data_IF_573652428538
#
_entry.id   IF_573652428538
#
_cell.length_a   1.000
_cell.length_b   1.000
_cell.length_c   1.000
_cell.angle_alpha   90.00
_cell.angle_beta   90.00
_cell.angle_gamma   90.00
#
_symmetry.space_group_name_H-M   'P 1'
#
loop_
_entity.id
_entity.type
_entity.pdbx_description
1 polymer ?
#
# COMPACT_ATOMS: atom_id res chain seq x y z
N UNK A 1 -15.34 -20.07 -11.60
CA UNK A 1 -14.31 -19.23 -10.53
C UNK A 1 -14.71 -17.97 -10.87
N UNK A 2 -14.83 -16.87 -10.53
CA UNK A 2 -15.66 -15.11 -10.53
C UNK A 2 -14.57 -14.48 -9.57
N UNK A 3 -13.06 -13.60 -10.38
CA UNK A 3 -12.36 -13.28 -9.95
C UNK A 3 -13.52 -11.75 -10.24
N UNK A 4 -12.66 -10.93 -8.75
CA UNK A 4 -13.50 -9.53 -8.68
C UNK A 4 -12.47 -8.76 -9.78
N UNK A 5 -13.07 -7.91 -10.16
CA UNK A 5 -12.03 -6.62 -11.15
C UNK A 5 -12.60 -5.53 -10.36
N UNK A 6 -11.54 -4.32 -9.53
CA UNK A 6 -11.89 -3.10 -9.04
C UNK A 6 -10.59 -2.03 -9.60
N UNK A 7 -11.37 -0.90 -9.71
CA UNK A 7 -10.87 -0.23 -10.79
C UNK A 7 -10.46 1.26 -9.62
N UNK A 8 -9.26 1.65 -10.00
CA UNK A 8 -8.89 2.86 -8.99
C UNK A 8 -9.76 3.88 -8.30
N UNK A 9 -11.02 4.07 -9.56
CA UNK A 9 -12.26 5.13 -9.43
C UNK A 9 -13.01 4.23 -8.58
N UNK A 10 -13.82 3.02 -8.44
CA UNK A 10 -14.49 2.18 -7.28
C UNK A 10 -13.41 2.27 -6.10
N UNK A 11 -12.35 1.93 -6.08
CA UNK A 11 -11.59 1.84 -4.73
C UNK A 11 -11.31 3.03 -3.93
N UNK A 12 -11.72 4.35 -4.94
CA UNK A 12 -11.82 5.75 -4.46
C UNK A 12 -12.80 6.17 -3.37
N UNK A 13 -13.88 5.01 -3.81
CA UNK A 13 -15.37 5.79 -3.25
C UNK A 13 -15.52 4.60 -2.45
N UNK A 14 -14.57 2.89 -2.13
CA UNK A 14 -14.71 2.43 -0.68
C UNK A 14 -13.67 2.43 0.56
N UNK A 15 -12.92 2.74 -0.57
CA UNK A 15 -11.46 3.62 0.79
C UNK A 15 -11.35 4.62 0.78
N UNK A 16 -11.65 4.93 2.40
CA UNK A 16 -11.31 6.03 3.00
C UNK A 16 -9.62 6.11 3.79
N UNK A 17 -9.15 7.45 4.37
CA UNK A 17 -8.04 7.53 5.14
C UNK A 17 -7.78 6.76 6.61
N UNK A 18 -9.14 7.09 7.76
CA UNK A 18 -9.44 6.93 8.23
C UNK A 18 -9.45 5.38 8.34
N UNK A 19 -10.20 4.46 7.97
CA UNK A 19 -10.09 2.99 7.55
C UNK A 19 -8.88 2.47 7.29
N UNK A 20 -7.79 3.25 6.45
CA UNK A 20 -6.45 2.48 6.13
C UNK A 20 -5.61 2.77 7.51
N UNK A 21 -5.88 3.79 8.21
CA UNK A 21 -5.04 3.61 9.23
C UNK A 21 -5.62 2.94 10.61
N UNK A 22 -6.74 2.46 10.64
CA UNK A 22 -7.02 1.50 11.18
C UNK A 22 -6.91 0.11 11.18
N UNK A 23 -6.90 -0.16 9.60
CA UNK A 23 -6.36 -1.68 9.01
C UNK A 23 -4.83 -1.54 9.19
N UNK A 24 -3.64 -0.41 8.80
CA UNK A 24 -3.06 -0.83 8.86
C UNK A 24 -2.21 -0.71 10.48
N UNK A 25 -2.91 -0.40 11.48
CA UNK A 25 -2.53 -0.13 12.98
C UNK A 25 -2.98 -1.43 13.49
N UNK A 26 -3.56 -1.99 13.25
CA UNK A 26 -4.18 -3.52 13.29
C UNK A 26 -2.60 -4.30 12.54
N UNK A 27 -2.63 -3.80 11.40
CA UNK A 27 -1.39 -5.13 10.82
C UNK A 27 -0.42 -4.91 11.17
N UNK A 28 0.32 -3.55 11.58
CA UNK A 28 1.67 -3.54 12.54
C UNK A 28 1.42 -4.55 13.95
N UNK A 29 0.16 -4.28 14.58
CA UNK A 29 0.21 -5.35 15.77
C UNK A 29 0.31 -6.53 15.88
N UNK A 30 -0.72 -6.70 14.76
CA UNK A 30 -0.73 -8.68 14.48
C UNK A 30 0.92 -8.64 13.79
N UNK A 31 1.60 -8.04 13.21
CA UNK A 31 2.93 -8.20 13.01
C UNK A 31 4.08 -8.26 14.13
N UNK A 32 4.08 -7.70 15.41
CA UNK A 32 4.28 -7.73 16.45
C UNK A 32 4.18 -9.08 17.25
N UNK A 33 3.04 -9.30 17.32
CA UNK A 33 2.57 -10.33 17.70
C UNK A 33 3.24 -11.62 17.13
N UNK A 34 3.49 -11.66 15.79
CA UNK A 34 4.10 -12.71 15.22
C UNK A 34 3.39 -13.51 14.44
N UNK A 35 2.09 -12.58 14.14
CA UNK A 35 0.80 -13.19 13.37
C UNK A 35 0.50 -12.86 11.96
N UNK A 36 1.85 -12.81 11.36
CA UNK A 36 1.68 -12.06 9.76
C UNK A 36 3.38 -12.83 9.07
N UNK A 37 2.55 -13.30 7.74
CA UNK A 37 4.42 -14.16 7.38
C UNK A 37 4.27 -13.03 6.25
N UNK A 38 5.49 -11.96 5.94
CA UNK A 38 5.84 -11.25 5.15
C UNK A 38 7.41 -11.20 4.82
N UNK A 39 7.15 -12.01 3.61
CA UNK A 39 8.87 -12.05 3.37
C UNK A 39 9.08 -11.11 2.54
N UNK A 40 10.72 -11.10 2.41
CA UNK A 40 11.41 -10.32 1.69
C UNK A 40 10.66 -9.90 0.22
N UNK A 41 10.75 -8.65 -0.01
CA UNK A 41 10.42 -7.87 -1.23
C UNK A 41 11.25 -8.83 -2.69
N UNK A 42 10.38 -9.23 -3.59
CA UNK A 42 11.27 -9.46 -4.82
C UNK A 42 11.56 -8.11 -5.76
N UNK A 43 12.73 -8.13 -6.18
CA UNK A 43 12.73 -6.78 -7.10
C UNK A 43 13.36 -7.78 -8.35
N UNK A 44 12.57 -7.00 -9.56
CA UNK A 44 13.18 -7.10 -10.97
C UNK A 44 13.91 -5.70 -11.57
N UNK A 45 14.91 -5.35 -11.91
CA UNK A 45 15.57 -4.13 -12.32
C UNK A 45 15.19 -4.09 -13.78
N UNK A 46 14.90 -2.69 -14.35
CA UNK A 46 14.82 -2.60 -15.76
C UNK A 46 15.85 -1.16 -16.08
N UNK A 47 17.37 -1.41 -16.31
CA UNK A 47 18.62 -0.66 -16.10
C UNK A 47 18.09 0.85 -17.47
N UNK A 48 17.93 -0.05 -18.54
CA UNK A 48 17.79 0.54 -19.72
C UNK A 48 16.78 1.56 -19.93
N UNK A 49 15.33 1.55 -18.58
CA UNK A 49 14.63 1.84 -18.83
C UNK A 49 14.41 2.97 -17.40
N UNK A 50 15.27 2.95 -16.94
CA UNK A 50 15.43 3.65 -15.50
C UNK A 50 14.53 3.52 -14.31
N UNK A 51 13.76 1.76 -13.99
CA UNK A 51 12.82 1.83 -13.32
C UNK A 51 13.07 -0.10 -12.93
N UNK A 52 12.03 0.10 -12.19
CA UNK A 52 12.03 -1.39 -11.09
C UNK A 52 10.72 -1.93 -11.57
N UNK A 53 10.32 -3.20 -10.98
CA UNK A 53 8.97 -3.94 -10.42
C UNK A 53 9.31 -4.38 -9.02
N UNK A 54 8.52 -4.90 -8.27
CA UNK A 54 8.52 -5.28 -7.08
C UNK A 54 7.58 -6.27 -7.00
N UNK A 55 7.68 -7.03 -5.89
CA UNK A 55 6.59 -8.16 -5.80
C UNK A 55 6.69 -8.06 -4.07
N UNK A 56 5.49 -7.93 -3.82
CA UNK A 56 5.32 -7.81 -2.26
C UNK A 56 4.11 -8.45 -1.77
N UNK A 57 4.43 -10.15 -1.91
CA UNK A 57 3.35 -10.98 -0.95
C UNK A 57 3.27 -10.85 0.83
N UNK A 58 2.18 -11.07 1.14
CA UNK A 58 1.71 -10.92 2.65
C UNK A 58 0.81 -11.73 3.30
N UNK A 59 0.38 -12.55 3.97
CA UNK A 59 -0.40 -13.31 4.95
C UNK A 59 -0.38 -12.88 6.39
N UNK A 60 -1.87 -12.18 6.44
CA UNK A 60 -2.40 -12.10 7.81
C UNK A 60 -3.34 -13.20 8.77
N UNK A 61 -2.76 -14.11 9.53
CA UNK A 61 -3.60 -14.95 10.37
C UNK A 61 -4.52 -15.17 10.66
N UNK A 62 -4.98 -13.53 11.63
CA UNK A 62 -6.14 -13.28 12.08
C UNK A 62 -6.61 -12.23 10.76
N UNK A 63 -7.87 -12.35 10.28
CA UNK A 63 -8.75 -12.43 9.49
C UNK A 63 -8.61 -13.18 8.34
N UNK A 64 -7.39 -14.00 7.90
CA UNK A 64 -7.46 -14.73 6.64
C UNK A 64 -7.28 -14.35 5.87
N UNK A 65 -6.74 -12.96 5.74
CA UNK A 65 -5.87 -12.50 4.72
C UNK A 65 -4.67 -12.61 4.04
N UNK A 66 -4.63 -13.05 2.50
CA UNK A 66 -3.59 -13.09 1.79
C UNK A 66 -3.53 -12.57 0.79
N UNK A 67 -2.45 -11.60 0.13
CA UNK A 67 -2.36 -10.63 -1.10
C UNK A 67 -0.92 -10.80 -1.34
N UNK A 68 -0.91 -10.31 -2.58
CA UNK A 68 0.10 -9.98 -3.41
C UNK A 68 0.00 -8.39 -3.87
N UNK A 69 0.75 -7.34 -3.91
CA UNK A 69 1.16 -6.29 -5.12
C UNK A 69 2.03 -6.39 -5.66
N UNK A 70 2.10 -5.95 -6.62
CA UNK A 70 2.87 -5.56 -7.91
C UNK A 70 2.93 -4.64 -8.40
N UNK A 71 4.17 -3.71 -7.80
CA UNK A 71 4.17 -2.11 -7.91
C UNK A 71 5.32 -1.65 -8.78
N UNK A 72 5.41 -1.15 -9.65
CA UNK A 72 6.83 -0.54 -10.40
C UNK A 72 6.88 0.79 -9.58
N UNK A 73 8.45 1.31 -9.99
CA UNK A 73 8.79 2.47 -9.80
C UNK A 73 9.70 3.31 -11.20
N UNK A 74 9.19 4.02 -11.95
CA UNK A 74 9.93 4.73 -13.01
C UNK A 74 9.92 6.21 -12.93
N UNK A 75 11.03 6.57 -12.52
CA UNK A 75 10.88 8.08 -12.29
C UNK A 75 11.04 9.30 -13.15
N UNK A 76 10.92 8.04 -14.35
CA UNK A 76 10.91 8.97 -15.78
C UNK A 76 9.51 8.92 -16.13
N UNK A 77 8.69 8.43 -15.89
CA UNK A 77 7.31 8.16 -16.33
C UNK A 77 6.31 9.76 -15.99
N UNK A 78 6.72 10.95 -15.11
CA UNK A 78 5.90 11.93 -15.49
C UNK A 78 6.38 13.00 -16.95
N UNK A 79 7.61 12.23 -17.59
CA UNK A 79 7.39 13.05 -18.87
C UNK A 79 6.69 12.69 -19.99
N UNK A 80 6.27 11.24 -19.38
CA UNK A 80 5.33 10.52 -20.64
C UNK A 80 3.78 10.64 -20.00
N UNK A 81 3.22 11.66 -19.25
CA UNK A 81 2.27 11.74 -18.94
C UNK A 81 1.63 10.73 -17.62
N UNK A 82 2.85 9.45 -17.52
CA UNK A 82 2.62 8.60 -16.63
C UNK A 82 2.76 8.45 -14.70
N UNK A 83 2.30 8.02 -14.18
CA UNK A 83 2.56 7.78 -12.89
C UNK A 83 3.79 7.42 -12.55
N UNK A 84 4.75 7.59 -11.56
CA UNK A 84 5.67 7.26 -11.55
C UNK A 84 5.88 6.16 -11.10
N UNK A 85 4.83 5.57 -10.08
CA UNK A 85 4.37 4.74 -9.30
C UNK A 85 2.94 4.16 -9.56
N UNK A 86 2.91 2.86 -10.16
CA UNK A 86 1.87 2.08 -10.21
C UNK A 86 1.59 0.64 -9.42
N UNK A 87 0.56 0.23 -9.63
CA UNK A 87 0.49 -0.80 -8.79
C UNK A 87 -0.71 -1.72 -9.15
N UNK A 88 -0.98 -3.01 -9.12
CA UNK A 88 -2.21 -3.87 -9.02
C UNK A 88 -1.56 -5.12 -7.73
N UNK A 89 -3.06 -5.11 -6.94
CA UNK A 89 -2.89 -6.08 -6.02
C UNK A 89 -3.75 -7.40 -6.04
N UNK A 90 -3.53 -8.10 -5.79
CA UNK A 90 -4.55 -9.68 -5.83
C UNK A 90 -4.34 -10.02 -4.61
N UNK A 91 -5.60 -10.35 -4.24
CA UNK A 91 -6.40 -11.01 -3.16
C UNK A 91 -6.35 -12.54 -3.34
N UNK A 92 -6.40 -13.01 -2.49
CA UNK A 92 -6.62 -14.58 -2.47
C UNK A 92 -7.03 -15.34 -0.89
N UNK A 93 -7.97 -16.37 -1.71
CA UNK A 93 -8.48 -16.86 -0.43
C UNK A 93 -7.37 -18.09 0.26
N UNK A 94 -6.93 -17.88 1.15
CA UNK A 94 -5.84 -18.65 1.86
C UNK A 94 -6.29 -20.22 2.11
N UNK A 95 -7.57 -20.43 2.21
CA UNK A 95 -8.31 -21.60 2.74
C UNK A 95 -8.26 -22.62 1.16
N UNK A 96 -8.27 -21.79 0.11
CA UNK A 96 -8.44 -22.35 -1.23
C UNK A 96 -7.30 -22.16 -2.36
N UNK A 97 -7.38 -21.00 -1.96
CA UNK A 97 -5.92 -20.31 -2.64
C UNK A 97 -6.02 -19.64 -4.08
N UNK A 98 -7.71 -19.96 -4.31
CA UNK A 98 -8.62 -18.99 -4.93
C UNK A 98 -8.01 -17.60 -5.33
N UNK A 99 -8.25 -16.65 -6.47
CA UNK A 99 -7.93 -15.48 -6.88
C UNK A 99 -9.56 -15.04 -6.30
N UNK A 100 -9.67 -13.76 -5.57
CA UNK A 100 -10.84 -13.37 -4.68
C UNK A 100 -11.18 -12.20 -5.71
N UNK A 101 -9.87 -11.50 -5.62
CA UNK A 101 -10.06 -9.83 -6.39
C UNK A 101 -8.65 -9.41 -7.25
N UNK A 102 -8.79 -8.66 -8.30
CA UNK A 102 -7.56 -8.23 -8.68
C UNK A 102 -8.07 -6.82 -8.49
N UNK A 103 -7.16 -5.42 -8.17
CA UNK A 103 -7.08 -4.46 -7.70
C UNK A 103 -6.26 -3.29 -8.45
N UNK A 104 -6.63 -1.79 -8.32
CA UNK A 104 -5.70 -0.64 -8.78
C UNK A 104 -5.11 -1.20 -7.45
N UNK A 105 -3.45 -0.63 -7.40
CA UNK A 105 -3.03 -0.71 -6.32
C UNK A 105 -2.25 0.83 -5.98
N UNK A 106 -2.50 1.89 -6.63
CA UNK A 106 -1.76 2.93 -7.08
C UNK A 106 -2.05 4.16 -5.66
N UNK A 107 -3.86 4.07 -5.55
CA UNK A 107 -4.63 4.87 -4.48
C UNK A 107 -3.93 3.81 -2.74
N UNK A 108 -4.59 2.70 -3.32
CA UNK A 108 -4.26 1.88 -1.83
C UNK A 108 -2.69 1.90 -1.46
N UNK A 109 -1.72 1.90 -2.39
CA UNK A 109 -0.18 2.43 -1.78
C UNK A 109 -0.18 3.68 -1.18
N UNK A 110 -1.07 4.79 -1.52
CA UNK A 110 -0.84 6.07 -1.18
C UNK A 110 -0.95 6.31 0.24
N UNK A 111 -2.68 6.14 0.43
CA UNK A 111 -3.10 5.65 1.50
C UNK A 111 -2.74 4.96 2.93
N UNK A 112 -2.17 3.97 2.40
CA UNK A 112 -1.23 2.62 2.91
C UNK A 112 -0.18 3.35 4.26
N UNK A 113 0.45 4.39 3.01
CA UNK A 113 1.75 4.64 2.88
C UNK A 113 1.55 6.04 4.13
N UNK A 114 0.98 6.70 3.59
CA UNK A 114 -0.07 7.90 4.72
C UNK A 114 -0.15 7.79 6.36
N UNK A 115 -1.49 6.17 6.41
CA UNK A 115 -2.00 5.82 7.29
C UNK A 115 -0.62 4.97 8.49
N UNK A 116 0.55 4.77 7.59
CA UNK A 116 1.71 4.18 8.42
C UNK A 116 2.60 5.35 9.34
N UNK A 117 2.98 6.20 8.47
CA UNK A 117 2.74 7.50 8.88
C UNK A 117 2.33 8.50 9.94
N UNK A 118 1.06 8.13 9.78
CA UNK A 118 -0.15 8.56 11.02
C UNK A 118 0.08 7.74 11.62
N UNK A 119 0.31 6.42 11.91
CA UNK A 119 -0.17 5.42 13.22
C UNK A 119 1.79 5.77 13.70
N UNK A 120 2.72 6.17 13.27
CA UNK A 120 3.62 6.13 13.76
C UNK A 120 4.10 7.20 14.79
N UNK A 121 3.45 8.39 13.76
CA UNK A 121 3.21 9.91 14.49
C UNK A 121 2.31 9.54 15.88
N UNK A 122 1.09 9.00 16.01
CA UNK A 122 0.21 9.12 17.04
C UNK A 122 1.44 8.55 18.12
N UNK A 123 1.97 7.25 18.09
CA UNK A 123 2.81 7.06 18.86
C UNK A 123 4.14 7.39 19.41
N UNK A 124 4.70 8.05 18.44
CA UNK A 124 6.14 8.58 18.42
C UNK A 124 5.91 10.26 18.76
N UNK A 125 4.89 11.01 18.06
CA UNK A 125 4.88 12.38 18.35
C UNK A 125 4.84 12.44 19.67
N UNK A 126 5.21 14.18 19.95
CA UNK A 126 4.68 14.80 21.05
C UNK A 126 3.13 15.08 21.11
N UNK A 127 2.31 14.89 21.55
CA UNK A 127 1.02 15.00 22.00
C UNK A 127 0.29 16.44 21.21
N UNK A 128 1.71 17.45 21.88
CA UNK A 128 1.31 18.44 21.49
C UNK A 128 1.72 19.64 20.56
N UNK A 129 1.80 18.49 19.78
CA UNK A 129 2.59 19.04 18.47
C UNK A 129 1.72 20.04 17.28
N UNK A 130 1.66 20.92 16.66
CA UNK A 130 1.36 22.30 15.66
C UNK A 130 1.71 22.12 14.66
N UNK A 131 2.88 21.80 14.50
CA UNK A 131 3.61 22.33 13.03
C UNK A 131 4.29 21.13 12.30
N UNK A 132 3.82 20.60 11.23
CA UNK A 132 4.40 19.37 10.20
C UNK A 132 5.20 20.36 9.35
N UNK A 133 6.56 19.78 9.33
CA UNK A 133 7.22 20.27 8.04
C UNK A 133 7.43 18.73 7.16
N UNK A 134 7.28 19.34 5.72
CA UNK A 134 6.90 18.44 4.58
C UNK A 134 8.22 18.77 3.67
N UNK A 135 8.83 17.85 3.46
CA UNK A 135 10.16 17.95 2.25
C UNK A 135 9.68 17.17 0.95
N UNK A 136 9.53 17.32 0.30
CA UNK A 136 8.52 17.26 -1.62
C UNK A 136 6.95 17.30 -1.44
N UNK A 137 6.45 17.41 -2.32
CA UNK A 137 5.43 17.78 -2.46
C UNK A 137 4.55 16.89 -3.42
N UNK A 138 5.13 15.55 -3.42
CA UNK A 138 4.57 14.70 -4.72
C UNK A 138 3.37 13.75 -3.68
N UNK A 139 2.86 12.46 -4.56
CA UNK A 139 1.28 12.04 -4.30
C UNK A 139 1.63 11.37 -2.93
N UNK A 140 3.20 11.27 -2.20
CA UNK A 140 2.74 10.28 -0.78
C UNK A 140 2.76 11.66 0.08
N UNK A 141 3.30 12.83 -0.33
CA UNK A 141 3.45 14.18 0.93
C UNK A 141 1.86 14.52 1.07
N UNK A 142 1.10 14.14 0.45
CA UNK A 142 -0.33 14.37 0.15
C UNK A 142 -1.30 13.85 1.25
N UNK A 143 -0.53 12.34 1.14
CA UNK A 143 -1.41 11.14 1.81
C UNK A 143 -0.56 11.47 3.29
N UNK A 144 0.84 11.64 3.09
CA UNK A 144 1.26 11.81 5.24
C UNK A 144 0.70 13.14 5.79
N UNK A 145 0.27 14.11 5.04
CA UNK A 145 -0.64 15.07 5.80
C UNK A 145 -2.13 15.11 5.61
N UNK A 146 -2.62 14.06 5.25
CA UNK A 146 -4.10 13.88 5.61
C UNK A 146 -4.23 12.41 6.58
N UNK A 147 -2.91 12.21 7.17
CA UNK A 147 -3.52 10.79 7.74
C UNK A 147 -3.22 11.12 9.21
#
# INVERSE_FOLDING_TARGET
MRVLLLRESEIKELLSMRESIAAVEEAFRQKGEGKVQMPPKSYIFFPKYEGDFRVMPAYLEVGEEAGVKVVNVHPGNPKRGLPTIMATILLIDPSTGVPLAIMGGALITALRTGAAGGVAARYLARKDSRVVGMVGAGVQARAQLRA
#
